data_IF_552066725512
#
_entry.id   IF_552066725512
#
_cell.length_a   1.000
_cell.length_b   1.000
_cell.length_c   1.000
_cell.angle_alpha   90.00
_cell.angle_beta   90.00
_cell.angle_gamma   90.00
#
_symmetry.space_group_name_H-M   'P 1'
#
loop_
_entity.id
_entity.type
_entity.pdbx_description
1 polymer ?
#
# COMPACT_ATOMS: atom_id res chain seq x y z
N UNK A 1 35.85 -20.11 17.50
CA UNK A 1 35.26 -19.90 16.63
C UNK A 1 33.97 -20.76 17.34
N UNK A 2 32.99 -19.99 17.22
CA UNK A 2 31.53 -20.51 17.85
C UNK A 2 30.65 -19.83 16.81
N UNK A 3 29.91 -20.84 16.18
CA UNK A 3 28.92 -21.00 14.65
C UNK A 3 27.79 -20.21 16.13
N UNK A 4 27.29 -18.95 15.85
CA UNK A 4 26.00 -18.54 15.97
C UNK A 4 24.89 -19.49 15.40
N UNK A 5 24.27 -20.63 16.23
CA UNK A 5 23.30 -20.85 16.17
C UNK A 5 22.38 -19.86 16.19
N UNK A 6 21.49 -19.80 14.93
CA UNK A 6 20.82 -19.39 14.29
C UNK A 6 19.26 -19.70 15.24
N UNK A 7 18.55 -19.25 16.49
CA UNK A 7 17.75 -20.04 16.53
C UNK A 7 16.39 -20.23 15.86
N UNK A 8 15.82 -21.58 15.31
CA UNK A 8 15.38 -21.93 14.09
C UNK A 8 13.96 -22.29 15.25
N UNK A 9 13.91 -22.13 16.34
CA UNK A 9 12.63 -22.44 17.11
C UNK A 9 11.46 -21.80 16.73
N UNK A 10 11.67 -20.35 16.48
CA UNK A 10 10.28 -19.53 16.79
C UNK A 10 9.59 -19.58 15.20
N UNK A 11 10.17 -20.52 14.45
CA UNK A 11 8.41 -20.61 13.46
C UNK A 11 7.77 -21.98 13.81
N UNK A 12 7.78 -22.57 14.76
CA UNK A 12 6.84 -23.80 15.26
C UNK A 12 5.34 -23.11 15.96
N UNK A 13 5.87 -22.00 16.30
CA UNK A 13 4.52 -21.35 16.54
C UNK A 13 3.33 -21.03 16.04
N UNK A 14 3.45 -21.09 14.85
CA UNK A 14 2.13 -20.82 14.01
C UNK A 14 1.81 -21.82 13.94
N UNK A 15 0.37 -21.76 14.18
CA UNK A 15 -0.45 -23.03 13.69
C UNK A 15 -1.05 -23.22 12.21
N UNK A 16 -0.35 -23.92 11.74
CA UNK A 16 -0.69 -24.16 10.36
C UNK A 16 -2.02 -25.60 9.78
N UNK A 17 -1.88 -25.97 11.36
CA UNK A 17 -3.44 -27.05 11.06
C UNK A 17 -4.71 -26.57 11.53
N UNK A 18 -5.61 -26.71 10.11
CA UNK A 18 -7.03 -25.98 10.35
C UNK A 18 -7.81 -26.66 11.24
N UNK A 19 -7.75 -27.91 11.63
CA UNK A 19 -8.40 -28.64 12.63
C UNK A 19 -7.98 -28.20 13.94
N UNK A 20 -7.02 -27.53 14.32
CA UNK A 20 -6.63 -26.85 15.35
C UNK A 20 -7.37 -25.38 16.00
N UNK A 21 -7.89 -24.76 14.52
CA UNK A 21 -8.43 -23.40 14.94
C UNK A 21 -9.74 -23.44 15.52
N UNK A 22 -9.85 -23.07 16.72
CA UNK A 22 -10.94 -23.32 17.24
C UNK A 22 -12.63 -22.49 16.81
N UNK A 23 -13.67 -23.39 17.05
CA UNK A 23 -14.95 -22.87 16.27
C UNK A 23 -15.32 -21.09 16.91
N UNK A 24 -15.52 -20.23 15.80
CA UNK A 24 -15.91 -19.23 16.21
C UNK A 24 -17.35 -19.24 15.46
N UNK A 25 -18.15 -17.22 16.41
CA UNK A 25 -18.71 -17.28 14.91
C UNK A 25 -18.69 -15.96 14.50
N UNK A 26 -18.44 -15.39 13.14
CA UNK A 26 -18.39 -14.73 12.70
C UNK A 26 -19.69 -13.21 13.06
N UNK A 27 -19.48 -12.26 13.24
CA UNK A 27 -20.35 -10.98 14.21
C UNK A 27 -21.21 -11.03 12.51
N UNK A 28 -22.66 -10.92 12.90
CA UNK A 28 -23.58 -10.53 11.69
C UNK A 28 -23.09 -9.11 11.23
N UNK A 29 -22.88 -8.23 10.10
CA UNK A 29 -23.05 -7.34 9.74
C UNK A 29 -24.35 -6.43 9.83
N UNK A 30 -25.17 -7.46 9.55
CA UNK A 30 -26.83 -6.76 10.05
C UNK A 30 -27.38 -6.67 11.20
N UNK A 31 -26.22 -6.93 12.49
CA UNK A 31 -26.80 -6.33 13.43
C UNK A 31 -25.92 -5.13 13.99
N UNK A 32 -26.57 -3.98 14.15
CA UNK A 32 -25.46 -2.81 15.39
C UNK A 32 -25.21 -3.59 16.16
N UNK A 33 -24.24 -2.66 16.46
CA UNK A 33 -23.22 -3.03 18.05
C UNK A 33 -24.18 -2.88 19.49
N UNK A 34 -25.25 -2.61 19.30
CA UNK A 34 -26.01 -2.62 20.39
C UNK A 34 -27.37 -3.69 20.44
N UNK A 35 -27.24 -4.78 19.84
CA UNK A 35 -27.52 -6.09 18.87
C UNK A 35 -28.68 -5.84 18.01
N UNK A 36 -29.84 -4.54 18.18
CA UNK A 36 -30.33 -4.32 17.54
C UNK A 36 -30.31 -4.92 15.62
N UNK A 37 -31.62 -5.14 14.65
CA UNK A 37 -31.51 -5.36 13.47
C UNK A 37 -30.84 -4.47 12.78
N UNK A 38 -30.10 -4.34 11.44
CA UNK A 38 -30.43 -3.54 10.38
C UNK A 38 -30.98 -3.95 9.43
N UNK A 39 -32.29 -3.13 9.50
CA UNK A 39 -33.15 -3.41 8.42
C UNK A 39 -33.43 -2.96 6.96
N UNK A 40 -33.03 -1.58 7.17
CA UNK A 40 -33.30 -1.17 5.85
C UNK A 40 -31.89 -0.06 5.58
N UNK A 41 -31.65 -0.02 4.15
CA UNK A 41 -30.38 0.55 3.46
C UNK A 41 -29.93 1.80 4.29
N UNK A 42 -31.05 2.57 4.81
CA UNK A 42 -30.55 3.71 5.48
C UNK A 42 -30.23 3.85 6.59
N UNK A 43 -30.37 2.59 7.24
CA UNK A 43 -29.75 1.86 9.02
C UNK A 43 -28.39 1.64 8.72
N UNK A 44 -28.04 0.99 7.58
CA UNK A 44 -26.77 0.94 7.10
C UNK A 44 -25.96 2.22 6.77
N UNK A 45 -26.35 3.04 5.81
CA UNK A 45 -25.83 4.19 5.28
C UNK A 45 -25.61 5.05 6.43
N UNK A 46 -26.69 5.02 7.61
CA UNK A 46 -26.28 6.55 8.32
C UNK A 46 -25.80 5.88 10.01
N UNK A 47 -25.84 4.60 10.08
CA UNK A 47 -25.42 3.99 11.35
C UNK A 47 -24.24 2.80 11.41
N UNK A 48 -24.49 2.09 11.03
CA UNK A 48 -23.88 0.61 10.87
C UNK A 48 -22.59 0.20 9.88
N UNK A 49 -22.58 1.18 8.98
CA UNK A 49 -21.26 1.43 7.82
C UNK A 49 -20.54 2.34 8.93
N UNK A 50 -20.87 2.59 9.51
CA UNK A 50 -19.53 3.79 10.94
C UNK A 50 -19.09 2.93 11.76
N UNK A 51 -20.01 2.21 12.18
CA UNK A 51 -19.87 0.96 13.68
C UNK A 51 -18.84 -0.01 12.82
N UNK A 52 -18.73 -0.51 11.59
CA UNK A 52 -18.25 -1.18 10.66
C UNK A 52 -16.94 -0.80 10.72
N UNK A 53 -16.73 0.42 10.35
CA UNK A 53 -15.63 1.67 9.88
C UNK A 53 -14.65 1.27 11.09
N UNK A 54 -15.29 1.64 12.22
CA UNK A 54 -15.09 2.13 13.44
C UNK A 54 -13.79 0.89 13.72
N UNK A 55 -14.60 -0.37 14.10
CA UNK A 55 -14.06 -1.63 14.42
C UNK A 55 -13.21 -2.22 13.28
N UNK A 56 -12.74 -1.78 12.04
CA UNK A 56 -11.56 -2.20 11.23
C UNK A 56 -10.66 -0.82 11.17
N UNK A 57 -10.79 0.47 11.86
CA UNK A 57 -9.67 1.40 12.32
C UNK A 57 -9.42 1.19 13.32
N UNK A 58 -10.39 0.38 14.19
CA UNK A 58 -8.92 0.19 15.46
C UNK A 58 -8.44 -0.62 15.90
N UNK A 59 -9.02 -1.92 15.31
CA UNK A 59 -7.94 -3.43 15.41
C UNK A 59 -7.49 -3.98 14.05
N UNK A 60 -7.48 -3.54 12.92
CA UNK A 60 -6.84 -4.12 11.77
C UNK A 60 -5.93 -3.18 10.99
N UNK A 61 -6.84 -1.66 10.90
CA UNK A 61 -5.40 -1.04 9.59
C UNK A 61 -5.41 0.55 10.69
N UNK A 62 -5.63 0.87 11.92
CA UNK A 62 -5.63 1.77 12.49
C UNK A 62 -6.37 3.29 11.87
N UNK A 63 -6.04 4.39 12.44
CA UNK A 63 -7.28 5.37 12.08
C UNK A 63 -6.06 6.69 10.84
N UNK A 64 -6.67 7.13 10.04
CA UNK A 64 -6.17 8.06 8.84
C UNK A 64 -5.94 8.94 10.29
N UNK A 65 -4.93 9.67 10.44
CA UNK A 65 -4.32 10.70 11.24
C UNK A 65 -5.27 12.13 10.68
N UNK A 66 -5.68 12.48 11.67
CA UNK A 66 -6.64 13.38 11.47
C UNK A 66 -5.71 15.09 11.00
N UNK A 67 -5.83 15.63 10.08
CA UNK A 67 -5.22 17.07 9.74
C UNK A 67 -4.83 17.12 8.43
N UNK A 68 -4.35 17.98 7.66
CA UNK A 68 -3.15 17.73 6.07
C UNK A 68 -2.07 17.74 6.63
N UNK A 69 -1.38 16.89 5.67
CA UNK A 69 0.29 16.46 5.71
C UNK A 69 0.36 17.93 4.77
N UNK A 70 1.17 18.44 4.95
CA UNK A 70 2.08 19.48 4.26
C UNK A 70 2.92 18.26 3.61
N UNK A 71 2.63 17.73 2.55
CA UNK A 71 4.14 17.17 1.45
C UNK A 71 4.26 17.61 0.63
N UNK A 72 5.84 17.79 0.67
CA UNK A 72 6.69 18.35 -0.30
C UNK A 72 6.94 17.35 -1.48
N UNK A 73 7.21 17.52 -2.75
CA UNK A 73 7.32 17.10 -3.58
C UNK A 73 8.36 17.37 -4.50
N UNK A 74 9.64 16.10 -4.74
CA UNK A 74 10.83 16.48 -5.79
C UNK A 74 10.63 15.61 -6.91
N UNK A 75 11.05 16.31 -7.87
CA UNK A 75 11.34 15.55 -9.09
C UNK A 75 12.53 14.66 -9.23
N UNK A 76 12.56 13.40 -8.88
CA UNK A 76 13.43 12.77 -9.53
C UNK A 76 14.42 12.11 -10.79
N UNK A 77 12.86 12.12 -11.50
CA UNK A 77 13.74 12.06 -12.74
C UNK A 77 12.11 11.96 -13.49
N UNK A 78 12.51 12.49 -15.57
CA UNK A 78 11.45 12.97 -16.33
C UNK A 78 12.47 12.70 -17.53
N UNK A 79 11.66 12.15 -18.86
CA UNK A 79 11.73 11.38 -19.98
C UNK A 79 11.17 11.30 -21.04
N UNK A 80 11.19 11.28 -22.22
CA UNK A 80 10.07 10.78 -23.04
C UNK A 80 10.64 9.37 -22.38
N UNK A 81 9.12 8.75 -22.88
CA UNK A 81 8.20 7.03 -22.44
C UNK A 81 7.50 6.39 -23.79
N UNK A 82 7.50 5.07 -23.90
CA UNK A 82 6.82 4.64 -24.62
C UNK A 82 7.15 4.65 -26.65
N UNK A 83 8.59 4.98 -26.58
CA UNK A 83 8.27 5.68 -27.72
C UNK A 83 7.94 6.97 -28.44
N UNK A 84 8.30 7.81 -26.97
CA UNK A 84 7.90 9.13 -27.51
C UNK A 84 6.40 9.32 -27.49
N UNK A 85 5.17 8.59 -26.94
CA UNK A 85 3.98 8.55 -27.25
C UNK A 85 3.31 9.13 -25.68
N UNK A 86 4.16 8.66 -24.91
CA UNK A 86 4.04 9.35 -23.34
C UNK A 86 5.49 9.93 -22.79
N UNK A 87 4.96 11.05 -22.04
CA UNK A 87 5.98 11.85 -21.05
C UNK A 87 6.11 10.66 -19.34
N UNK A 88 7.58 10.46 -18.74
CA UNK A 88 7.67 9.77 -17.81
C UNK A 88 7.72 10.62 -16.63
N UNK A 89 7.74 10.65 -15.14
CA UNK A 89 8.23 11.60 -14.30
C UNK A 89 8.11 10.44 -13.42
N UNK A 90 9.25 11.13 -12.26
CA UNK A 90 9.35 10.12 -11.21
C UNK A 90 9.77 11.15 -10.21
N UNK A 91 8.61 11.09 -9.22
CA UNK A 91 8.48 11.96 -7.90
C UNK A 91 8.80 11.03 -6.63
N UNK A 92 9.62 12.08 -6.15
CA UNK A 92 9.48 11.37 -4.05
C UNK A 92 8.36 12.21 -3.64
N UNK A 93 7.34 12.30 -2.91
CA UNK A 93 6.53 12.73 -2.04
C UNK A 93 6.88 12.42 -0.29
N UNK A 94 7.88 13.61 0.25
CA UNK A 94 8.01 13.13 1.73
C UNK A 94 6.76 13.62 2.81
N UNK A 95 6.61 13.25 3.35
CA UNK A 95 5.50 13.28 4.17
C UNK A 95 5.91 14.06 5.40
N UNK A 96 7.03 14.17 5.75
CA UNK A 96 7.88 15.34 6.82
C UNK A 96 8.41 16.75 6.11
N UNK A 97 8.80 17.26 7.02
CA UNK A 97 9.71 18.36 6.55
C UNK A 97 11.49 17.83 6.19
N UNK A 98 11.63 16.83 6.77
CA UNK A 98 12.91 16.22 6.94
C UNK A 98 12.82 14.96 5.72
N UNK A 99 14.51 15.05 4.77
CA UNK A 99 14.54 14.00 3.47
C UNK A 99 14.95 13.13 3.85
N UNK A 100 14.39 12.32 5.11
CA UNK A 100 14.25 10.84 5.28
C UNK A 100 13.13 10.26 4.83
N UNK A 101 12.55 8.91 5.71
CA UNK A 101 11.53 8.01 5.83
C UNK A 101 10.42 9.13 6.77
N UNK A 102 9.67 9.24 6.39
CA UNK A 102 8.68 8.26 5.78
C UNK A 102 8.21 9.10 4.15
N UNK A 103 8.48 8.43 2.94
CA UNK A 103 8.84 8.94 1.90
C UNK A 103 7.97 7.88 0.75
N UNK A 104 7.16 8.37 -0.28
CA UNK A 104 6.60 7.57 -1.30
C UNK A 104 7.08 8.23 -3.10
N UNK A 105 7.86 7.19 -3.76
CA UNK A 105 7.81 7.35 -4.85
C UNK A 105 6.73 6.91 -5.89
N UNK A 106 6.79 8.00 -6.59
CA UNK A 106 5.40 8.17 -7.16
C UNK A 106 6.08 7.94 -9.26
N UNK A 107 5.69 6.91 -9.90
CA UNK A 107 5.84 6.58 -10.99
C UNK A 107 4.89 7.36 -12.02
N UNK A 108 4.73 8.36 -12.97
CA UNK A 108 3.95 9.21 -13.46
C UNK A 108 4.03 9.09 -15.29
N UNK A 109 3.24 8.36 -15.86
CA UNK A 109 3.10 8.43 -17.27
C UNK A 109 2.05 9.29 -18.12
N UNK A 110 2.55 10.24 -18.82
CA UNK A 110 1.60 11.30 -19.00
C UNK A 110 1.64 11.12 -20.79
N UNK A 111 0.13 11.20 -21.68
CA UNK A 111 0.10 11.07 -22.56
C UNK A 111 0.91 12.14 -23.65
N UNK A 112 1.95 12.10 -24.11
CA UNK A 112 2.54 13.28 -25.08
C UNK A 112 2.07 14.26 -25.98
N UNK A 113 0.87 13.51 -26.22
CA UNK A 113 0.06 14.73 -26.67
C UNK A 113 -1.23 15.07 -26.08
N UNK A 114 -1.36 14.99 -24.52
CA UNK A 114 -2.45 15.60 -24.08
C UNK A 114 -2.45 16.75 -23.95
N UNK A 115 -4.01 17.85 -24.36
CA UNK A 115 -3.89 18.82 -24.54
C UNK A 115 -5.28 19.33 -23.24
N UNK A 116 -5.80 18.62 -22.46
CA UNK A 116 -6.89 18.75 -21.60
C UNK A 116 -6.78 17.40 -20.68
N UNK A 117 -7.31 17.48 -19.38
CA UNK A 117 -7.51 17.03 -18.16
C UNK A 117 -8.13 15.88 -18.56
N UNK A 118 -6.95 14.20 -18.14
CA UNK A 118 -7.61 12.89 -18.99
C UNK A 118 -7.72 11.91 -17.47
N UNK A 119 -8.86 11.19 -17.40
CA UNK A 119 -9.01 10.07 -16.20
C UNK A 119 -7.58 9.38 -16.00
N UNK A 120 -7.51 9.21 -15.11
CA UNK A 120 -5.98 8.42 -14.56
C UNK A 120 -5.80 6.90 -13.78
N UNK A 121 -4.99 6.12 -13.94
CA UNK A 121 -5.69 5.14 -13.00
C UNK A 121 -4.42 5.57 -11.86
N UNK A 122 -4.24 5.29 -10.55
CA UNK A 122 -3.35 4.78 -9.52
C UNK A 122 -3.22 3.49 -8.89
N UNK A 123 -1.96 3.27 -8.56
CA UNK A 123 -1.91 1.82 -8.19
C UNK A 123 -0.92 1.33 -6.66
N UNK A 124 -0.96 0.91 -5.91
CA UNK A 124 0.38 0.34 -5.74
C UNK A 124 0.97 -0.37 -5.90
N UNK A 125 2.44 -0.87 -5.69
CA UNK A 125 3.19 -1.72 -6.35
C UNK A 125 4.20 -2.40 -5.42
N UNK A 126 4.49 -3.51 -4.91
CA UNK A 126 5.35 -4.10 -3.77
C UNK A 126 7.21 -4.44 -4.45
N UNK A 127 6.66 -4.40 -5.78
CA UNK A 127 8.69 -4.88 -6.17
C UNK A 127 8.93 -3.27 -7.00
N UNK A 128 8.43 -2.15 -6.27
CA UNK A 128 8.86 -0.66 -6.89
C UNK A 128 8.87 -0.45 -8.19
N UNK A 129 9.21 0.67 -8.42
CA UNK A 129 8.49 1.04 -9.81
C UNK A 129 9.04 0.67 -11.14
N UNK A 130 10.77 0.22 -10.96
CA UNK A 130 11.20 -0.13 -12.12
C UNK A 130 10.53 -1.49 -12.39
N UNK A 131 9.83 -2.08 -11.85
CA UNK A 131 9.29 -3.74 -12.16
C UNK A 131 8.18 -3.82 -12.95
N UNK A 132 7.27 -2.92 -13.44
CA UNK A 132 6.52 -2.40 -13.79
C UNK A 132 6.61 -2.22 -15.18
N UNK A 133 7.63 -1.78 -15.68
CA UNK A 133 8.03 -1.43 -16.90
C UNK A 133 9.54 -1.76 -17.33
N UNK A 134 9.61 -2.28 -19.04
CA UNK A 134 10.97 -2.84 -19.49
C UNK A 134 11.94 -1.48 -19.74
N UNK A 135 11.12 -0.34 -19.31
CA UNK A 135 12.38 0.79 -19.49
C UNK A 135 13.47 1.26 -18.26
N UNK A 136 14.50 1.24 -19.30
CA UNK A 136 15.60 0.90 -18.26
C UNK A 136 16.35 2.18 -17.42
N UNK A 137 15.09 3.29 -17.73
CA UNK A 137 15.93 4.93 -17.77
C UNK A 137 14.63 4.96 -15.91
N UNK A 138 14.11 4.00 -15.61
CA UNK A 138 13.54 4.01 -14.51
C UNK A 138 14.29 4.07 -13.13
N UNK A 139 14.15 4.72 -12.03
CA UNK A 139 15.44 4.11 -11.11
C UNK A 139 14.74 2.93 -10.33
N UNK A 140 15.59 2.60 -10.58
CA UNK A 140 16.04 1.02 -9.40
C UNK A 140 15.40 1.58 -7.90
N UNK A 141 14.94 0.84 -7.11
CA UNK A 141 14.67 0.70 -6.01
C UNK A 141 15.89 0.23 -5.19
N UNK A 142 16.57 1.25 -4.25
CA UNK A 142 17.27 0.51 -3.06
C UNK A 142 16.56 -0.35 -2.02
N UNK A 143 15.14 -0.34 -2.00
CA UNK A 143 14.81 -0.87 -0.68
C UNK A 143 14.84 -2.21 -1.02
N UNK A 144 14.82 -3.06 0.30
CA UNK A 144 14.39 -4.51 0.29
C UNK A 144 13.56 -4.99 -0.48
N UNK A 145 13.64 -5.64 -1.24
CA UNK A 145 12.37 -6.63 -1.69
C UNK A 145 12.15 -8.52 -1.57
N UNK A 146 11.43 -9.10 -0.97
CA UNK A 146 10.90 -10.12 -1.07
C UNK A 146 11.39 -11.27 -2.34
N UNK A 147 11.22 -11.15 -3.57
CA UNK A 147 11.71 -11.91 -4.47
C UNK A 147 12.94 -11.02 -5.40
N UNK A 148 13.46 -12.01 -5.54
CA UNK A 148 14.62 -11.27 -6.61
C UNK A 148 14.33 -11.09 -7.74
N UNK A 149 14.49 -10.45 -8.50
CA UNK A 149 14.40 -10.09 -9.89
C UNK A 149 15.18 -8.95 -10.41
N UNK A 150 15.28 -8.48 -11.75
CA UNK A 150 15.91 -7.41 -12.57
C UNK A 150 15.75 -6.08 -11.92
N UNK A 151 16.74 -5.60 -11.55
CA UNK A 151 16.57 -4.59 -10.53
C UNK A 151 15.90 -4.28 -8.83
N UNK A 152 16.28 -5.56 -8.69
CA UNK A 152 16.11 -5.73 -6.59
C UNK A 152 17.55 -6.04 -6.52
N UNK A 153 17.42 -5.65 -5.36
CA UNK A 153 19.06 -5.06 -4.60
C UNK A 153 18.74 -5.79 -3.38
N UNK A 154 19.54 -6.83 -3.23
CA UNK A 154 19.49 -7.53 -1.70
C UNK A 154 20.54 -7.01 -1.30
N UNK A 155 20.09 -6.67 0.13
CA UNK A 155 20.98 -6.13 1.55
C UNK A 155 21.38 -6.83 2.35
#
# INVERSE_FOLDING_TARGET
MNEANHDETNYNEANYDEARVPSFELPDPLTFNDGSDVSTAADWRNRRRAEVLDLFETYVYGKTPAGSIDARSVVLSEGEACDGKARRKEVRIYFTDRDDRPYLDLLIYIPAKLKTPSPGFIGLNFQGNHSITPETDVILSDEWMREKGTGVVEH
#
